data_IF_799145831484
#
_entry.id   IF_799145831484
#
_cell.length_a   1.000
_cell.length_b   1.000
_cell.length_c   1.000
_cell.angle_alpha   90.00
_cell.angle_beta   90.00
_cell.angle_gamma   90.00
#
_symmetry.space_group_name_H-M   'P 1'
#
loop_
_entity.id
_entity.type
_entity.pdbx_description
1 polymer ?
#
# COMPACT_ATOMS: atom_id res chain seq x y z
N UNK A 1 -46.03 -9.46 -14.75
CA UNK A 1 -44.65 -8.34 -14.00
C UNK A 1 -45.48 -7.69 -12.66
N UNK A 2 -45.19 -7.69 -11.89
CA UNK A 2 -45.65 -7.53 -10.37
C UNK A 2 -44.51 -6.55 -9.87
N UNK A 3 -44.71 -5.32 -9.68
CA UNK A 3 -43.82 -4.39 -8.93
C UNK A 3 -44.68 -4.48 -7.22
N UNK A 4 -43.41 -5.02 -6.76
CA UNK A 4 -43.21 -4.39 -5.34
C UNK A 4 -43.22 -3.27 -4.77
N UNK A 5 -43.94 -2.64 -4.51
CA UNK A 5 -43.47 -1.44 -3.62
C UNK A 5 -43.14 -1.92 -1.91
N UNK A 6 -42.19 -1.56 -1.65
CA UNK A 6 -41.36 -1.52 -0.25
C UNK A 6 -41.57 -0.07 -0.11
N UNK A 7 -42.69 0.04 0.56
CA UNK A 7 -42.72 0.85 1.82
C UNK A 7 -41.50 1.34 2.92
N UNK A 8 -40.52 2.48 2.75
CA UNK A 8 -39.63 2.57 3.86
C UNK A 8 -40.49 3.57 4.82
N UNK A 9 -40.46 3.00 6.21
CA UNK A 9 -40.96 3.69 7.17
C UNK A 9 -39.67 4.50 8.14
N UNK A 10 -39.97 5.92 7.68
CA UNK A 10 -38.79 6.74 8.68
C UNK A 10 -39.38 6.24 9.79
N UNK A 11 -38.53 6.10 10.91
CA UNK A 11 -38.56 5.84 12.16
C UNK A 11 -37.52 7.14 12.68
N UNK A 12 -38.12 8.43 12.91
CA UNK A 12 -36.99 9.11 13.39
C UNK A 12 -37.42 9.30 15.02
N UNK A 13 -36.14 8.27 15.90
CA UNK A 13 -36.20 8.44 17.23
C UNK A 13 -35.08 9.08 17.69
N UNK A 14 -35.76 10.49 18.02
CA UNK A 14 -34.71 11.35 18.59
C UNK A 14 -35.10 11.28 20.32
N UNK A 15 -33.24 10.36 20.56
CA UNK A 15 -33.10 10.44 21.94
C UNK A 15 -32.09 11.87 22.16
N UNK A 16 -32.43 12.55 22.70
CA UNK A 16 -31.86 13.60 23.49
C UNK A 16 -30.98 13.10 24.77
N UNK A 17 -29.64 13.80 24.55
CA UNK A 17 -29.11 13.52 25.63
C UNK A 17 -28.04 14.17 26.17
N UNK A 18 -28.21 15.32 27.04
CA UNK A 18 -27.39 16.71 27.30
C UNK A 18 -25.99 15.73 27.74
N UNK A 19 -24.87 15.92 27.75
CA UNK A 19 -24.04 15.91 28.44
C UNK A 19 -22.84 17.25 28.05
N UNK A 20 -22.65 17.83 29.42
CA UNK A 20 -21.62 18.11 30.16
C UNK A 20 -20.84 19.27 29.67
N UNK A 21 -20.70 20.59 29.69
CA UNK A 21 -20.57 21.79 29.86
C UNK A 21 -19.22 21.33 30.86
N UNK A 22 -18.01 21.46 30.69
CA UNK A 22 -17.20 21.29 30.96
C UNK A 22 -15.69 20.49 30.27
N UNK A 23 -14.49 22.05 30.08
CA UNK A 23 -13.12 21.77 30.04
C UNK A 23 -12.70 23.40 30.49
N UNK A 24 -13.18 23.78 30.86
CA UNK A 24 -12.12 25.15 31.45
C UNK A 24 -10.81 24.98 32.43
N UNK A 25 -9.44 25.58 31.96
CA UNK A 25 -8.44 25.71 31.90
C UNK A 25 -7.58 24.54 31.81
N UNK A 26 -6.53 25.79 31.21
CA UNK A 26 -4.93 24.85 30.79
C UNK A 26 -3.93 25.59 30.02
N UNK A 27 -4.34 27.17 29.68
CA UNK A 27 -3.37 28.07 29.39
C UNK A 27 -2.24 27.81 30.18
N UNK A 28 -0.99 26.84 29.90
CA UNK A 28 0.37 27.13 30.04
C UNK A 28 1.30 27.40 29.73
N UNK A 29 1.41 28.77 28.84
CA UNK A 29 2.46 29.41 28.16
C UNK A 29 3.90 28.83 28.89
N UNK A 30 5.03 28.43 27.76
CA UNK A 30 6.08 28.14 28.15
C UNK A 30 7.06 29.22 26.66
N UNK A 31 7.43 30.48 27.12
CA UNK A 31 8.32 30.28 26.58
C UNK A 31 9.62 30.33 26.18
N UNK A 32 9.98 29.81 25.03
CA UNK A 32 11.49 29.31 25.16
C UNK A 32 12.23 30.40 24.35
N UNK A 33 12.95 31.33 25.03
CA UNK A 33 14.01 32.20 24.85
C UNK A 33 14.60 31.54 23.16
N UNK A 34 14.61 32.89 22.34
CA UNK A 34 15.09 32.47 21.08
C UNK A 34 16.87 32.80 21.32
N UNK A 35 17.67 31.76 21.19
CA UNK A 35 18.98 31.77 21.32
C UNK A 35 19.44 32.22 19.66
N UNK A 36 20.13 33.60 20.23
CA UNK A 36 20.73 34.04 18.71
C UNK A 36 21.84 34.08 18.57
N UNK A 37 22.06 32.96 17.65
CA UNK A 37 23.03 32.56 17.41
C UNK A 37 23.66 33.23 16.15
N UNK A 38 24.51 34.92 15.90
CA UNK A 38 24.72 35.08 14.74
C UNK A 38 26.33 34.56 15.14
N UNK A 39 26.38 33.53 13.54
CA UNK A 39 27.68 33.26 13.04
C UNK A 39 27.82 33.51 12.09
N UNK A 40 28.95 34.82 11.65
CA UNK A 40 29.62 35.18 11.15
C UNK A 40 29.71 34.20 9.76
N UNK A 41 29.64 34.22 8.86
CA UNK A 41 30.09 33.23 7.82
C UNK A 41 30.91 34.12 6.74
N UNK A 42 32.15 34.06 7.19
CA UNK A 42 33.19 35.16 5.88
C UNK A 42 33.11 34.36 4.52
N UNK A 43 32.82 35.50 3.92
CA UNK A 43 33.61 35.71 2.51
C UNK A 43 34.31 35.72 2.44
N UNK A 44 34.73 34.62 1.04
CA UNK A 44 36.23 34.40 0.32
C UNK A 44 36.11 32.68 -0.21
N UNK A 45 36.08 32.17 -1.09
CA UNK A 45 36.64 31.73 -2.43
C UNK A 45 35.89 31.20 -3.41
N UNK A 46 35.94 32.51 -4.47
CA UNK A 46 35.66 31.34 -5.90
C UNK A 46 37.05 30.40 -6.27
N UNK A 47 36.49 29.38 -6.05
CA UNK A 47 37.36 28.06 -6.27
C UNK A 47 37.01 27.74 -7.92
N UNK A 48 37.39 28.13 -9.09
CA UNK A 48 37.46 27.80 -10.19
C UNK A 48 37.27 26.49 -10.59
N UNK A 49 36.31 25.63 -10.05
CA UNK A 49 36.55 24.10 -9.88
C UNK A 49 36.22 23.44 -11.20
N UNK A 50 37.06 22.75 -11.78
CA UNK A 50 37.76 21.85 -13.34
C UNK A 50 36.66 21.46 -13.39
N UNK A 51 35.49 22.07 -13.93
CA UNK A 51 33.73 21.05 -14.26
C UNK A 51 34.07 20.37 -15.35
N UNK A 52 35.44 19.56 -15.79
CA UNK A 52 35.46 18.68 -16.80
C UNK A 52 35.60 17.08 -16.35
N UNK A 53 36.13 16.90 -14.81
CA UNK A 53 36.13 15.84 -14.31
C UNK A 53 35.32 15.05 -14.03
N UNK A 54 34.47 16.17 -13.91
CA UNK A 54 32.77 15.50 -13.42
C UNK A 54 31.88 14.80 -14.63
N UNK A 55 32.31 14.88 -15.57
CA UNK A 55 31.56 14.70 -16.73
C UNK A 55 31.89 13.69 -17.23
N UNK A 56 33.37 13.32 -17.28
CA UNK A 56 34.37 12.15 -17.58
C UNK A 56 34.03 10.83 -16.28
N UNK A 57 34.07 11.16 -15.13
CA UNK A 57 33.70 10.12 -14.10
C UNK A 57 32.01 9.41 -14.83
N UNK A 58 31.02 10.60 -14.73
CA UNK A 58 29.98 9.91 -15.10
C UNK A 58 29.36 9.26 -16.54
N UNK A 59 30.72 9.53 -17.38
CA UNK A 59 30.69 8.45 -18.87
C UNK A 59 30.90 7.17 -18.05
N UNK A 60 32.06 6.86 -17.24
CA UNK A 60 32.66 5.84 -16.66
C UNK A 60 31.77 4.96 -15.85
N UNK A 61 30.67 5.81 -15.21
CA UNK A 61 29.98 5.10 -14.51
C UNK A 61 28.41 4.68 -15.21
N UNK A 62 28.32 5.68 -16.25
CA UNK A 62 27.44 5.10 -17.48
C UNK A 62 27.46 3.77 -18.27
N UNK A 63 29.17 3.69 -18.46
CA UNK A 63 28.87 2.66 -19.04
C UNK A 63 29.38 1.57 -18.37
N UNK A 64 29.83 1.50 -16.96
CA UNK A 64 29.38 0.12 -16.52
C UNK A 64 28.50 -0.45 -16.07
N UNK A 65 27.33 0.41 -15.98
CA UNK A 65 25.32 0.45 -15.96
C UNK A 65 25.25 -0.90 -16.94
N UNK A 66 25.68 0.27 -18.33
CA UNK A 66 25.72 -0.30 -19.54
C UNK A 66 26.06 -2.19 -19.48
N UNK A 67 27.14 -2.01 -19.51
CA UNK A 67 27.83 -3.48 -18.93
C UNK A 67 26.91 -5.05 -18.57
N UNK A 68 26.72 -3.72 -17.43
CA UNK A 68 25.96 -4.79 -16.30
C UNK A 68 24.14 -5.25 -16.39
N UNK A 69 24.10 -4.10 -17.70
CA UNK A 69 22.42 -4.68 -18.12
C UNK A 69 22.52 -5.32 -19.50
N UNK A 70 23.92 -5.59 -20.28
CA UNK A 70 24.02 -6.58 -21.20
C UNK A 70 23.99 -7.75 -20.61
N UNK A 71 24.73 -7.87 -19.65
CA UNK A 71 24.93 -8.81 -18.58
C UNK A 71 23.92 -9.63 -18.06
N UNK A 72 22.62 -8.80 -17.54
CA UNK A 72 21.59 -9.21 -17.52
C UNK A 72 20.50 -9.83 -18.53
N UNK A 73 20.80 -9.21 -19.67
CA UNK A 73 19.98 -9.96 -21.00
C UNK A 73 20.41 -10.75 -21.25
N UNK A 74 21.51 -11.11 -21.06
CA UNK A 74 22.51 -12.70 -21.47
C UNK A 74 22.33 -13.54 -20.61
N UNK A 75 22.12 -13.38 -19.55
CA UNK A 75 21.46 -14.30 -18.35
C UNK A 75 20.02 -14.84 -18.78
N UNK A 76 19.05 -13.54 -18.94
CA UNK A 76 17.62 -13.85 -19.05
C UNK A 76 17.54 -14.35 -20.62
N UNK A 77 18.11 -14.33 -22.01
CA UNK A 77 18.48 -15.08 -23.09
C UNK A 77 18.55 -16.86 -22.51
N UNK A 78 19.72 -17.05 -22.18
CA UNK A 78 20.35 -18.11 -21.58
C UNK A 78 19.11 -18.87 -20.97
N UNK A 79 18.16 -17.97 -19.29
CA UNK A 79 16.94 -18.82 -19.24
C UNK A 79 16.17 -18.78 -20.27
N UNK A 80 15.92 -18.33 -21.43
CA UNK A 80 14.59 -18.29 -21.96
C UNK A 80 15.16 -19.58 -22.92
N UNK A 81 16.28 -19.45 -23.24
CA UNK A 81 16.80 -21.00 -24.24
C UNK A 81 16.62 -22.46 -23.50
N UNK A 82 16.70 -22.03 -22.11
CA UNK A 82 16.83 -23.68 -21.32
C UNK A 82 15.56 -24.01 -21.20
N UNK A 83 14.46 -22.92 -20.62
CA UNK A 83 12.98 -23.31 -21.00
C UNK A 83 12.93 -23.87 -22.38
N UNK A 84 13.05 -23.13 -23.31
CA UNK A 84 13.08 -23.48 -24.38
C UNK A 84 13.59 -25.10 -25.00
N UNK A 85 14.40 -25.38 -24.14
CA UNK A 85 15.03 -26.92 -24.72
C UNK A 85 14.29 -27.65 -23.80
N UNK A 86 14.04 -27.54 -22.40
CA UNK A 86 13.11 -28.38 -21.90
C UNK A 86 11.58 -28.27 -22.85
N UNK A 87 11.02 -27.27 -23.08
CA UNK A 87 9.93 -27.57 -23.98
C UNK A 87 10.26 -28.36 -25.26
N UNK A 88 10.82 -28.19 -26.09
CA UNK A 88 11.63 -29.66 -26.81
C UNK A 88 11.89 -30.61 -26.61
N UNK A 89 11.99 -31.29 -25.70
CA UNK A 89 11.88 -32.69 -25.22
C UNK A 89 10.37 -33.34 -24.60
N UNK A 90 9.51 -32.35 -24.91
CA UNK A 90 8.46 -32.59 -24.25
C UNK A 90 6.95 -32.83 -26.16
N UNK A 91 7.77 -33.95 -26.63
CA UNK A 91 6.97 -34.50 -27.67
C UNK A 91 6.08 -35.34 -27.09
N UNK A 92 5.90 -35.52 -25.76
CA UNK A 92 4.82 -35.85 -25.39
C UNK A 92 3.55 -35.07 -24.94
N UNK A 93 2.46 -35.12 -25.46
CA UNK A 93 1.65 -34.34 -25.69
C UNK A 93 0.99 -33.83 -24.42
N UNK A 94 1.69 -33.27 -23.59
CA UNK A 94 1.22 -32.69 -22.18
C UNK A 94 -0.70 -32.07 -22.64
N UNK A 95 -1.17 -32.85 -22.27
CA UNK A 95 -2.23 -32.55 -21.92
C UNK A 95 -2.11 -31.06 -21.35
N UNK A 96 -2.26 -30.19 -22.52
CA UNK A 96 -2.72 -28.58 -21.54
C UNK A 96 -3.75 -28.87 -21.64
N UNK A 97 -4.43 -28.86 -20.53
CA UNK A 97 -5.92 -29.10 -20.08
C UNK A 97 -6.42 -27.64 -20.71
N UNK A 98 -6.90 -27.86 -22.23
CA UNK A 98 -7.57 -26.44 -22.83
C UNK A 98 -8.88 -25.98 -22.00
N UNK A 99 -9.06 -26.04 -20.76
CA UNK A 99 -10.32 -26.17 -20.14
C UNK A 99 -9.78 -24.60 -19.19
N UNK A 100 -9.10 -23.95 -19.45
CA UNK A 100 -9.11 -22.38 -19.03
C UNK A 100 -9.81 -22.00 -19.42
N UNK A 101 -11.27 -22.17 -19.32
CA UNK A 101 -11.87 -20.66 -19.80
C UNK A 101 -11.45 -19.35 -19.01
N UNK A 102 -11.47 -18.43 -19.98
CA UNK A 102 -11.34 -17.44 -18.95
C UNK A 102 -12.22 -16.75 -17.97
N UNK A 103 -13.70 -17.25 -17.47
CA UNK A 103 -14.13 -16.66 -16.72
C UNK A 103 -14.16 -17.61 -15.61
N UNK A 104 -13.33 -18.96 -15.48
CA UNK A 104 -12.54 -19.85 -14.75
C UNK A 104 -11.54 -19.22 -14.02
N UNK A 105 -10.56 -18.54 -14.76
CA UNK A 105 -10.02 -17.63 -14.50
C UNK A 105 -10.10 -17.03 -13.07
N UNK A 106 -11.04 -15.77 -14.01
CA UNK A 106 -11.78 -14.55 -13.37
C UNK A 106 -12.43 -14.96 -11.91
N UNK A 107 -13.26 -15.75 -11.82
CA UNK A 107 -14.05 -16.81 -10.84
C UNK A 107 -12.66 -17.04 -9.38
N UNK A 108 -11.76 -18.01 -10.05
CA UNK A 108 -10.53 -18.09 -9.19
C UNK A 108 -10.15 -16.97 -8.33
N UNK A 109 -9.44 -16.11 -9.58
CA UNK A 109 -9.16 -14.74 -8.66
C UNK A 109 -9.71 -13.83 -7.80
N UNK A 110 -11.01 -13.81 -8.38
CA UNK A 110 -12.13 -13.21 -7.45
C UNK A 110 -12.23 -13.94 -5.87
N UNK A 111 -12.44 -14.79 -5.91
CA UNK A 111 -12.48 -16.32 -4.61
C UNK A 111 -11.10 -15.66 -4.04
N UNK A 112 -9.89 -15.89 -4.51
CA UNK A 112 -8.25 -15.64 -4.05
C UNK A 112 -8.22 -14.50 -2.85
N UNK A 113 -8.89 -13.52 -3.69
CA UNK A 113 -8.90 -11.91 -3.12
C UNK A 113 -10.22 -12.02 -2.01
N UNK A 114 -11.14 -12.68 -2.08
CA UNK A 114 -12.07 -12.79 -1.26
C UNK A 114 -11.42 -13.14 -0.22
N UNK A 115 -10.69 -14.64 -0.09
CA UNK A 115 -10.29 -15.28 1.07
C UNK A 115 -8.77 -14.75 1.58
N UNK A 116 -8.24 -13.54 0.78
CA UNK A 116 -6.88 -12.79 1.46
C UNK A 116 -7.77 -12.09 2.12
N UNK A 117 -8.46 -11.24 2.38
CA UNK A 117 -9.29 -9.99 2.42
C UNK A 117 -9.78 -10.53 3.87
N UNK A 118 -10.32 -11.87 3.84
CA UNK A 118 -10.91 -12.57 4.60
C UNK A 118 -10.03 -12.87 5.87
N UNK A 119 -9.05 -13.24 5.59
CA UNK A 119 -7.92 -13.54 6.49
C UNK A 119 -6.85 -12.28 7.10
N UNK A 120 -6.76 -11.39 6.29
CA UNK A 120 -6.15 -10.17 7.11
C UNK A 120 -7.25 -9.26 8.30
N UNK A 121 -8.25 -9.88 7.52
CA UNK A 121 -9.78 -8.95 8.72
C UNK A 121 -9.88 -9.75 9.84
N UNK A 122 -9.91 -11.32 9.56
CA UNK A 122 -10.37 -12.08 10.80
C UNK A 122 -8.84 -12.38 11.45
N UNK A 123 -7.48 -12.02 11.11
CA UNK A 123 -6.34 -12.06 11.64
C UNK A 123 -6.27 -10.02 12.80
N UNK A 124 -6.37 -9.50 11.45
CA UNK A 124 -6.81 -7.60 12.53
C UNK A 124 -7.52 -8.00 13.80
N UNK A 125 -8.88 -8.73 13.51
CA UNK A 125 -9.89 -8.65 14.63
C UNK A 125 -9.10 -9.61 15.97
N UNK A 126 -8.47 -10.40 15.77
CA UNK A 126 -7.70 -11.32 17.17
C UNK A 126 -6.74 -10.64 17.57
N UNK A 127 -6.35 -9.43 16.86
CA UNK A 127 -4.77 -8.65 17.40
C UNK A 127 -4.93 -7.69 18.76
N UNK A 128 -4.31 -7.89 19.69
CA UNK A 128 -4.55 -7.22 20.71
C UNK A 128 -3.95 -5.74 20.52
N UNK A 129 -5.07 -4.81 21.00
CA UNK A 129 -4.90 -2.94 21.08
C UNK A 129 -3.10 -2.92 21.53
N UNK A 130 -2.64 -1.88 21.17
CA UNK A 130 -1.21 -1.61 22.01
C UNK A 130 -1.55 0.01 21.77
N UNK A 131 -2.16 0.41 23.59
CA UNK A 131 -2.75 1.88 23.16
C UNK A 131 -1.81 2.74 23.52
N UNK A 132 -0.52 2.79 23.47
CA UNK A 132 0.07 3.34 23.39
C UNK A 132 0.85 3.95 21.74
N UNK A 133 0.63 2.83 20.77
CA UNK A 133 0.84 2.92 19.43
C UNK A 133 -0.65 3.15 18.82
N UNK A 134 -1.37 2.91 19.18
CA UNK A 134 -2.74 2.65 18.35
C UNK A 134 -2.62 4.14 18.15
N UNK A 135 -2.83 5.18 19.04
CA UNK A 135 -3.16 6.55 18.82
C UNK A 135 -2.29 7.26 18.15
N UNK A 136 -1.38 6.94 18.05
CA UNK A 136 0.33 7.81 17.27
C UNK A 136 -0.12 7.22 15.64
N UNK A 137 -0.08 5.95 15.84
CA UNK A 137 -0.24 5.49 14.38
C UNK A 137 -1.35 6.15 13.59
N UNK A 138 -2.82 5.87 14.29
CA UNK A 138 -3.99 6.42 13.73
C UNK A 138 -4.08 7.99 13.17
N UNK A 139 -2.93 9.07 14.24
CA UNK A 139 -3.13 10.18 13.98
C UNK A 139 -1.93 10.41 13.09
N UNK A 140 -0.96 9.49 12.74
CA UNK A 140 -0.36 9.75 11.61
C UNK A 140 -0.47 9.49 10.76
N UNK A 141 -1.42 8.60 10.55
CA UNK A 141 -1.88 8.04 9.08
C UNK A 141 -3.30 8.95 8.67
N UNK A 142 -4.08 9.10 9.32
CA UNK A 142 -4.65 10.22 9.27
C UNK A 142 -4.44 11.55 8.61
N UNK A 143 -3.12 12.11 9.30
CA UNK A 143 -2.61 13.21 8.81
C UNK A 143 -1.97 13.13 7.79
N UNK A 144 -1.52 12.19 7.07
CA UNK A 144 -0.78 11.67 6.26
C UNK A 144 -1.75 11.43 4.98
N UNK A 145 -2.80 11.33 5.39
CA UNK A 145 -3.41 10.83 3.90
C UNK A 145 -5.13 11.78 3.96
N UNK A 146 -4.91 12.95 4.86
CA UNK A 146 -6.29 14.10 4.84
C UNK A 146 -5.72 14.71 3.92
N UNK A 147 -4.17 15.05 3.72
CA UNK A 147 -3.91 15.75 2.68
C UNK A 147 -4.08 15.42 1.15
N UNK A 148 -4.42 14.05 0.92
CA UNK A 148 -4.52 13.42 -0.33
C UNK A 148 -6.21 13.83 -0.86
N UNK A 149 -6.79 14.32 0.02
CA UNK A 149 -8.26 14.43 -0.32
C UNK A 149 -7.99 15.50 -1.84
N UNK A 150 -7.25 16.33 -2.07
CA UNK A 150 -7.36 17.12 -3.43
C UNK A 150 -6.76 16.51 -4.48
N UNK A 151 -6.23 14.95 -4.27
CA UNK A 151 -6.03 14.52 -5.26
C UNK A 151 -6.29 13.52 -4.99
N UNK A 152 -8.01 13.30 -5.33
CA UNK A 152 -8.94 12.53 -5.14
C UNK A 152 -8.55 11.33 -4.65
N UNK A 153 -8.30 11.51 -3.42
CA UNK A 153 -8.10 10.02 -2.80
C UNK A 153 -8.60 10.74 -1.31
N UNK A 154 -9.90 10.41 -0.51
CA UNK A 154 -10.03 11.11 0.35
C UNK A 154 -10.34 9.78 1.63
N UNK A 155 -9.74 10.04 2.71
CA UNK A 155 -9.45 9.65 3.94
C UNK A 155 -11.06 9.06 4.48
N UNK A 156 -11.60 7.53 4.82
CA UNK A 156 -12.62 7.30 5.63
C UNK A 156 -12.19 6.85 6.99
N UNK A 157 -11.54 6.00 7.51
CA UNK A 157 -10.96 5.75 8.58
C UNK A 157 -9.44 4.98 8.73
N UNK A 158 -9.17 4.80 10.11
CA UNK A 158 -7.96 4.13 10.34
C UNK A 158 -8.26 3.52 11.66
N UNK A 159 -8.18 2.18 11.51
CA UNK A 159 -8.34 0.91 12.80
C UNK A 159 -6.26 0.93 13.31
N UNK A 160 -5.94 0.70 14.26
CA UNK A 160 -4.72 -0.14 14.38
C UNK A 160 -5.06 -0.92 15.36
N UNK A 161 -3.86 -2.09 15.74
CA UNK A 161 -3.93 -2.86 16.64
C UNK A 161 -2.83 -2.75 17.77
N UNK A 162 -2.09 -4.18 17.28
CA UNK A 162 -0.44 -4.52 18.03
C UNK A 162 0.46 -4.38 16.72
N UNK A 163 0.31 -5.03 16.07
CA UNK A 163 0.92 -5.16 15.03
C UNK A 163 0.58 -4.65 13.11
N UNK A 164 -0.19 -4.23 13.21
CA UNK A 164 -0.96 -4.03 11.95
C UNK A 164 -2.18 -2.49 12.39
N UNK A 165 -2.39 -1.86 11.06
CA UNK A 165 -3.41 -0.99 10.87
C UNK A 165 -4.45 -1.64 9.66
N UNK A 166 -5.53 -1.84 9.96
CA UNK A 166 -6.97 -1.41 8.76
C UNK A 166 -6.99 0.06 8.58
N UNK A 167 -6.62 0.72 7.24
CA UNK A 167 -6.85 1.95 6.70
C UNK A 167 -7.85 1.98 5.73
N UNK A 168 -8.91 2.85 5.64
CA UNK A 168 -9.95 2.64 4.53
C UNK A 168 -10.14 4.39 4.01
N UNK A 169 -9.85 4.04 2.98
CA UNK A 169 -9.76 5.04 1.98
C UNK A 169 -11.13 5.25 0.74
N UNK A 170 -10.90 6.15 0.27
CA UNK A 170 -11.95 6.32 -1.13
C UNK A 170 -11.31 6.76 -2.46
N UNK A 171 -11.86 5.91 -3.69
CA UNK A 171 -10.94 7.08 -4.59
C UNK A 171 -12.02 7.91 -5.24
N UNK A 172 -12.13 8.51 -6.00
CA UNK A 172 -12.80 9.53 -6.39
C UNK A 172 -12.91 8.97 -7.98
N UNK A 173 -12.11 8.56 -8.77
CA UNK A 173 -11.91 8.07 -9.66
C UNK A 173 -11.90 6.41 -9.83
N UNK A 174 -12.59 5.21 -9.69
CA UNK A 174 -12.29 3.84 -10.06
C UNK A 174 -11.79 3.28 -11.41
N UNK A 175 -11.12 2.08 -11.29
CA UNK A 175 -10.40 2.08 -11.93
C UNK A 175 -8.89 2.10 -12.51
N UNK A 176 -7.93 1.51 -13.35
CA UNK A 176 -6.57 2.05 -13.41
C UNK A 176 -6.24 3.71 -13.32
N UNK A 177 -7.02 4.75 -13.57
CA UNK A 177 -6.66 5.62 -13.24
C UNK A 177 -6.55 6.29 -12.23
N UNK A 178 -7.41 5.65 -11.24
CA UNK A 178 -7.16 6.18 -9.44
C UNK A 178 -6.73 5.14 -8.94
N UNK A 179 -6.31 3.60 -9.60
CA UNK A 179 -5.20 2.58 -8.58
C UNK A 179 -3.56 3.05 -8.76
N UNK A 180 -3.30 4.17 -10.27
CA UNK A 180 -2.63 4.58 -10.36
C UNK A 180 -1.86 5.75 -9.06
N UNK A 181 -3.37 6.61 -9.16
CA UNK A 181 -3.15 7.57 -8.14
C UNK A 181 -2.68 7.21 -6.82
N UNK A 182 -3.60 6.59 -6.67
CA UNK A 182 -3.86 5.46 -4.96
C UNK A 182 -2.17 5.00 -4.74
N UNK A 183 -1.26 4.40 -5.29
CA UNK A 183 -0.31 3.89 -5.57
C UNK A 183 0.76 4.88 -5.14
N UNK A 184 0.49 5.69 -6.00
CA UNK A 184 1.11 7.37 -6.30
C UNK A 184 1.77 8.10 -4.95
N UNK A 185 -0.54 7.69 -4.06
CA UNK A 185 -0.07 8.53 -2.99
C UNK A 185 0.63 8.00 -1.82
N UNK A 186 0.56 6.43 -2.06
CA UNK A 186 0.92 5.98 -0.71
C UNK A 186 1.96 5.85 -0.61
N UNK A 187 3.21 5.54 -1.85
CA UNK A 187 4.17 5.53 -1.97
C UNK A 187 5.09 6.83 -1.47
N UNK A 188 4.30 7.83 -1.53
CA UNK A 188 4.61 9.16 -0.66
C UNK A 188 4.34 10.07 0.19
N UNK A 189 3.53 9.59 0.92
CA UNK A 189 2.62 9.38 1.82
C UNK A 189 2.45 9.00 3.35
N UNK A 190 2.89 7.46 2.83
CA UNK A 190 2.83 6.68 4.07
C UNK A 190 3.76 7.14 5.37
N UNK A 191 3.04 6.87 6.39
CA UNK A 191 4.46 7.94 7.31
C UNK A 191 5.24 7.09 7.97
N UNK A 192 5.51 5.09 7.88
CA UNK A 192 6.79 4.81 8.18
C UNK A 192 6.97 3.78 6.89
N UNK A 193 7.65 3.13 6.59
CA UNK A 193 7.92 1.65 5.98
C UNK A 193 7.52 0.61 6.88
N UNK A 194 6.79 -0.20 6.13
CA UNK A 194 6.29 -1.52 6.55
C UNK A 194 5.43 -2.38 5.40
N UNK A 195 5.30 -3.23 5.47
CA UNK A 195 4.32 -4.13 4.37
C UNK A 195 2.87 -3.82 4.13
N UNK A 196 2.16 -4.24 3.08
CA UNK A 196 1.15 -3.32 3.07
C UNK A 196 0.45 -4.26 2.02
N UNK A 197 -0.98 -4.64 2.40
CA UNK A 197 -2.00 -4.99 1.44
C UNK A 197 -2.96 -4.63 1.15
N UNK A 198 -3.29 -4.37 -0.42
CA UNK A 198 -3.98 -3.08 -0.43
C UNK A 198 -5.35 -3.83 -1.45
N UNK A 199 -6.40 -3.45 -1.04
CA UNK A 199 -7.49 -4.13 -1.98
C UNK A 199 -8.37 -2.60 -2.39
N UNK A 200 -8.86 -3.07 -3.77
CA UNK A 200 -9.40 -1.62 -4.45
C UNK A 200 -10.16 -2.02 -4.76
N UNK A 201 -11.45 -2.01 -4.59
CA UNK A 201 -12.98 -2.24 -5.10
C UNK A 201 -13.12 -1.33 -6.22
N UNK A 202 -12.84 -1.92 -7.43
CA UNK A 202 -12.63 -1.24 -8.57
C UNK A 202 -14.66 -0.41 -8.96
N UNK A 203 -15.43 -0.88 -8.33
CA UNK A 203 -16.87 -0.38 -8.75
C UNK A 203 -17.38 0.45 -7.53
N UNK A 204 -16.93 0.78 -6.30
CA UNK A 204 -16.91 1.64 -5.53
C UNK A 204 -16.30 2.73 -5.40
N UNK A 205 -14.78 2.45 -5.61
CA UNK A 205 -13.61 2.82 -4.87
C UNK A 205 -13.21 3.07 -3.83
N UNK A 206 -13.93 2.24 -3.15
CA UNK A 206 -13.08 1.71 -1.20
C UNK A 206 -12.36 1.09 -1.58
N UNK A 207 -11.51 1.76 -0.67
CA UNK A 207 -9.81 0.75 -0.34
C UNK A 207 -9.67 0.64 0.85
N UNK A 208 -9.47 -0.82 0.93
CA UNK A 208 -9.24 -1.22 2.25
C UNK A 208 -7.73 -1.54 2.37
N UNK A 209 -6.65 -1.14 3.30
CA UNK A 209 -5.33 -1.14 3.25
C UNK A 209 -4.90 -1.62 4.93
N UNK A 210 -4.03 -3.02 4.54
CA UNK A 210 -3.67 -3.51 5.74
C UNK A 210 -2.56 -3.09 5.49
N UNK A 211 -1.66 -2.78 6.55
CA UNK A 211 -0.33 -2.53 7.11
C UNK A 211 0.29 -2.66 8.55
N UNK A 212 1.49 -3.05 8.22
CA UNK A 212 2.37 -3.53 9.55
C UNK A 212 3.03 -2.60 10.19
N UNK A 213 2.77 -2.34 11.47
CA UNK A 213 3.63 -1.63 12.21
C UNK A 213 5.17 -1.45 11.85
N UNK A 214 6.19 -0.68 12.19
CA UNK A 214 7.57 0.07 11.86
C UNK A 214 8.33 -1.64 12.08
N UNK A 215 8.96 -2.07 11.54
CA UNK A 215 9.63 -3.48 11.53
C UNK A 215 8.81 -4.79 11.85
N UNK A 216 7.62 -4.34 12.01
CA UNK A 216 6.47 -5.56 11.95
C UNK A 216 6.31 -6.36 10.51
N UNK A 217 6.21 -7.72 9.87
CA UNK A 217 5.86 -8.27 9.20
C UNK A 217 4.54 -8.47 8.95
N UNK A 218 3.84 -8.45 7.96
CA UNK A 218 2.56 -8.63 7.92
C UNK A 218 2.14 -10.43 8.08
N UNK A 219 0.74 -11.03 8.13
CA UNK A 219 0.93 -12.11 8.72
C UNK A 219 1.12 -12.90 7.27
N UNK A 220 1.27 -14.22 6.95
CA UNK A 220 1.42 -14.59 5.56
C UNK A 220 0.22 -15.39 5.12
N UNK A 221 -0.27 -15.23 3.98
CA UNK A 221 -1.13 -15.46 3.49
C UNK A 221 -0.50 -16.73 2.61
N UNK A 222 -0.98 -18.23 2.67
CA UNK A 222 -0.24 -19.40 2.27
C UNK A 222 -1.49 -19.29 1.27
N UNK A 223 -2.46 -18.89 0.78
CA UNK A 223 -3.34 -18.89 -0.32
C UNK A 223 -3.70 -20.48 -0.58
N UNK A 224 -4.58 -21.62 -0.30
CA UNK A 224 -4.67 -22.44 -0.19
C UNK A 224 -3.79 -23.04 -2.04
N UNK A 225 -2.69 -23.15 -1.68
CA UNK A 225 -1.96 -23.96 -2.88
C UNK A 225 -2.51 -25.57 -2.14
N UNK A 226 -3.70 -25.93 -2.33
CA UNK A 226 -4.09 -27.21 -2.06
C UNK A 226 -4.20 -27.75 -2.75
N UNK A 227 -3.55 -27.82 -4.19
CA UNK A 227 -3.36 -28.86 -5.51
C UNK A 227 -2.15 -29.39 -5.44
N UNK A 228 -1.17 -29.43 -3.82
CA UNK A 228 0.20 -30.48 -4.13
C UNK A 228 0.57 -31.01 -3.22
N UNK A 229 -0.83 -31.36 -2.53
CA UNK A 229 -0.54 -32.61 -1.47
C UNK A 229 -2.04 -33.96 -1.65
N UNK A 230 -1.32 -34.38 -2.93
CA UNK A 230 -2.20 -35.52 -3.36
C UNK A 230 -1.61 -36.61 -4.13
N UNK A 231 -0.29 -36.92 -4.31
CA UNK A 231 0.15 -37.95 -4.91
C UNK A 231 1.49 -38.80 -4.34
N UNK A 232 1.10 -39.96 -3.73
CA UNK A 232 2.33 -41.01 -3.30
C UNK A 232 1.24 -42.30 -2.46
#
# INVERSE_FOLDING_TARGET
MKQNHIAIIFGVLAIGGAFGLGWKYGLRSESSPAALNTATTPLLSANKMPQQDVTNRRFEEMQRELDQMRGKLGLLEQQQRSVQANTSNMDEPANVSDNDNPADIEAQEAQQIEAKQTFFKDTFQQEPADPKWVEKAQTSLRDAYSVAAEKGVSWVDAECRSTMCRVRLSVDQPGPKGQKQLMDIMNKRTPWPGYRNVHLDTATGEVTMYMSREGATLPDWQGNSADEETTN
#
